data_IF_168270720832
#
_entry.id   IF_168270720832
#
_cell.length_a   1.000
_cell.length_b   1.000
_cell.length_c   1.000
_cell.angle_alpha   90.00
_cell.angle_beta   90.00
_cell.angle_gamma   90.00
#
_symmetry.space_group_name_H-M   'P 1'
#
loop_
_entity.id
_entity.type
_entity.pdbx_description
1 polymer ?
#
# COMPACT_ATOMS: atom_id res chain seq x y z
N UNK A 1 13.74 -3.38 2.02
CA UNK A 1 12.68 -4.44 1.62
C UNK A 1 11.51 -5.02 2.69
N UNK A 2 10.85 -4.11 3.23
CA UNK A 2 9.52 -4.19 3.81
C UNK A 2 8.38 -3.82 2.81
N UNK A 3 8.56 -3.07 1.91
CA UNK A 3 7.69 -2.87 0.70
C UNK A 3 8.15 -3.71 -0.08
N UNK A 4 9.17 -4.94 -0.27
CA UNK A 4 9.23 -6.05 -1.10
C UNK A 4 8.26 -6.98 -0.56
N UNK A 5 8.62 -7.47 0.67
CA UNK A 5 7.57 -7.86 1.21
C UNK A 5 5.84 -8.04 0.91
N UNK A 6 5.98 -6.67 1.32
CA UNK A 6 4.19 -5.93 1.03
C UNK A 6 3.60 -6.45 -0.39
N UNK A 7 4.63 -6.00 -1.36
CA UNK A 7 3.96 -6.24 -3.18
C UNK A 7 4.12 -8.33 -3.04
N UNK A 8 5.06 -8.82 -2.73
CA UNK A 8 4.57 -10.46 -2.79
C UNK A 8 3.46 -10.84 -1.95
N UNK A 9 2.94 -10.56 -0.76
CA UNK A 9 1.90 -10.78 0.10
C UNK A 9 0.56 -9.99 -0.89
N UNK A 10 0.67 -9.03 -1.71
CA UNK A 10 -0.36 -8.14 -2.27
C UNK A 10 -0.50 -9.74 -3.39
N UNK A 11 0.34 -9.55 -4.08
CA UNK A 11 0.36 -10.67 -5.19
C UNK A 11 -0.51 -12.23 -4.72
N UNK A 12 -0.25 -12.69 -3.67
CA UNK A 12 -0.56 -13.83 -2.68
C UNK A 12 -2.30 -13.78 -2.63
N UNK A 13 -2.34 -12.71 -2.12
CA UNK A 13 -3.82 -12.43 -1.37
C UNK A 13 -4.99 -12.35 -3.03
N UNK A 14 -4.53 -12.03 -4.24
CA UNK A 14 -5.09 -12.15 -5.64
C UNK A 14 -5.33 -13.09 -5.99
N UNK A 15 -4.55 -13.96 -5.70
CA UNK A 15 -4.83 -15.59 -6.29
C UNK A 15 -6.10 -16.26 -5.78
N UNK A 16 -7.12 -15.97 -4.97
CA UNK A 16 -8.36 -16.60 -4.12
C UNK A 16 -8.90 -16.72 -5.35
N UNK A 17 -9.34 -16.24 -6.34
CA UNK A 17 -10.44 -17.09 -7.32
C UNK A 17 -9.44 -17.81 -7.96
N UNK A 18 -8.29 -18.50 -7.81
CA UNK A 18 -7.77 -19.58 -8.02
C UNK A 18 -7.35 -21.06 -7.14
N UNK A 19 -7.48 -20.58 -5.75
CA UNK A 19 -7.94 -21.48 -4.65
C UNK A 19 -9.14 -21.72 -4.01
N UNK A 20 -9.52 -23.32 -4.18
CA UNK A 20 -10.37 -23.55 -3.23
C UNK A 20 -10.15 -23.88 -1.58
N UNK A 21 -8.72 -23.59 -1.23
CA UNK A 21 -8.52 -24.01 -0.20
C UNK A 21 -8.83 -22.95 1.08
N UNK A 22 -9.52 -23.15 2.05
CA UNK A 22 -9.73 -22.47 3.24
C UNK A 22 -8.95 -21.99 4.20
N UNK A 23 -7.46 -22.58 4.11
CA UNK A 23 -6.33 -21.54 4.59
C UNK A 23 -5.40 -20.46 4.15
N UNK A 24 -5.88 -20.92 2.99
CA UNK A 24 -5.23 -19.45 1.71
C UNK A 24 -6.54 -18.57 1.51
N UNK A 25 -7.29 -18.96 1.91
CA UNK A 25 -8.81 -18.05 1.82
C UNK A 25 -8.65 -16.95 3.03
N UNK A 26 -8.30 -17.72 4.31
CA UNK A 26 -8.21 -17.29 5.55
C UNK A 26 -6.77 -16.50 5.30
N UNK A 27 -5.64 -17.05 5.19
CA UNK A 27 -4.92 -16.10 5.29
C UNK A 27 -4.52 -15.28 3.93
N UNK A 28 -5.20 -14.73 2.85
CA UNK A 28 -6.05 -13.94 1.86
C UNK A 28 -6.43 -13.17 2.41
N UNK A 29 -7.16 -13.30 3.46
CA UNK A 29 -7.85 -12.32 4.30
C UNK A 29 -7.29 -11.36 5.13
N UNK A 30 -5.76 -11.21 5.12
CA UNK A 30 -4.87 -9.95 5.87
C UNK A 30 -4.16 -9.57 4.87
N UNK A 31 -4.79 -9.73 3.49
CA UNK A 31 -3.41 -8.92 2.70
C UNK A 31 -3.72 -7.25 2.47
N UNK A 32 -4.53 -6.78 2.87
CA UNK A 32 -5.17 -5.40 2.90
C UNK A 32 -3.87 -4.60 4.10
N UNK A 33 -3.54 -5.28 5.11
CA UNK A 33 -2.31 -5.06 5.91
C UNK A 33 -1.13 -4.63 4.67
N UNK A 34 -0.85 -5.21 4.04
CA UNK A 34 0.80 -4.86 3.23
C UNK A 34 0.24 -3.91 2.22
N UNK A 35 -1.34 -3.15 2.05
CA UNK A 35 -1.62 -2.29 1.57
C UNK A 35 -1.71 -0.61 2.62
N UNK A 36 -1.72 -1.52 3.58
CA UNK A 36 -2.01 -0.38 5.29
C UNK A 36 -0.67 0.24 4.79
N UNK A 37 0.09 -0.97 4.97
CA UNK A 37 2.02 -0.33 4.81
C UNK A 37 2.28 0.37 4.01
N UNK A 38 1.74 -0.12 2.63
CA UNK A 38 2.09 0.82 1.61
C UNK A 38 1.70 2.38 2.17
N UNK A 39 0.75 2.81 2.49
CA UNK A 39 -0.01 4.09 2.94
C UNK A 39 0.64 4.71 3.66
N UNK A 40 1.40 4.16 4.96
CA UNK A 40 1.99 4.42 6.18
C UNK A 40 3.66 4.62 5.29
N UNK A 41 4.06 4.05 4.66
CA UNK A 41 5.36 4.68 4.10
C UNK A 41 5.30 5.45 3.12
N UNK A 42 4.11 5.76 2.85
CA UNK A 42 3.97 7.01 1.74
C UNK A 42 3.75 8.38 2.84
N UNK A 43 3.15 8.54 3.98
CA UNK A 43 2.56 9.11 4.47
C UNK A 43 3.92 9.63 5.49
N UNK A 44 4.98 8.65 6.26
CA UNK A 44 5.59 8.58 6.50
C UNK A 44 6.97 9.23 5.56
N UNK A 45 7.14 9.26 4.48
CA UNK A 45 8.16 9.60 3.70
C UNK A 45 7.89 11.12 3.00
N UNK A 46 6.46 11.47 3.06
CA UNK A 46 6.10 12.87 2.86
C UNK A 46 6.43 13.59 3.96
N UNK A 47 5.68 13.12 5.46
CA UNK A 47 6.20 13.94 6.07
C UNK A 47 7.64 14.45 6.44
N UNK A 48 8.35 13.28 6.16
CA UNK A 48 10.08 13.28 6.19
C UNK A 48 10.54 14.36 5.55
N UNK A 49 10.07 14.21 4.23
CA UNK A 49 10.00 14.77 3.20
C UNK A 49 10.22 16.37 3.28
N UNK A 50 9.23 16.93 3.83
CA UNK A 50 8.45 18.10 4.33
C UNK A 50 9.27 18.83 4.82
N UNK A 51 9.63 18.39 5.98
CA UNK A 51 10.30 18.62 7.03
C UNK A 51 12.09 19.14 6.65
N UNK A 52 12.24 17.82 5.84
CA UNK A 52 14.19 17.74 5.87
C UNK A 52 14.28 18.92 4.74
N UNK A 53 13.46 18.88 3.83
CA UNK A 53 13.62 20.28 2.41
C UNK A 53 13.11 21.41 2.32
N UNK A 54 13.63 22.81 2.37
CA UNK A 54 13.22 23.81 2.39
C UNK A 54 12.07 23.99 1.05
N UNK A 55 12.20 23.65 0.39
CA UNK A 55 11.86 24.10 -1.17
C UNK A 55 10.87 22.93 -1.94
N UNK A 56 10.81 21.69 -0.36
CA UNK A 56 9.80 20.63 -1.04
C UNK A 56 8.53 20.78 -1.45
N UNK A 57 7.63 21.88 -1.68
CA UNK A 57 6.77 22.08 -1.38
C UNK A 57 6.43 22.94 -3.15
N UNK A 58 7.36 23.41 -3.45
CA UNK A 58 7.77 24.20 -4.44
C UNK A 58 7.64 23.12 -5.99
N UNK A 59 8.23 22.34 -5.65
CA UNK A 59 8.39 20.66 -6.70
C UNK A 59 7.42 19.91 -6.23
N UNK A 60 6.41 20.12 -5.35
CA UNK A 60 5.41 19.07 -4.97
C UNK A 60 5.22 18.52 -6.07
N UNK A 61 4.30 18.90 -6.58
CA UNK A 61 3.08 18.25 -7.76
C UNK A 61 4.12 17.37 -9.15
N UNK A 62 5.20 18.61 -9.35
CA UNK A 62 5.48 17.75 -10.61
C UNK A 62 6.35 15.97 -10.20
N UNK A 63 6.87 16.59 -8.94
CA UNK A 63 7.85 14.97 -8.54
C UNK A 63 6.96 14.04 -8.24
N UNK A 64 6.11 14.51 -7.51
CA UNK A 64 5.02 13.21 -7.11
C UNK A 64 3.97 12.81 -8.02
N UNK A 65 3.38 13.78 -9.20
CA UNK A 65 2.57 12.96 -10.36
C UNK A 65 3.71 12.78 -11.52
N UNK A 66 5.12 12.66 -11.60
CA UNK A 66 5.94 11.75 -12.32
C UNK A 66 5.96 10.66 -11.86
N UNK A 67 6.37 10.73 -10.24
CA UNK A 67 6.32 9.63 -9.56
C UNK A 67 5.07 8.43 -9.85
N UNK A 68 4.00 8.64 -10.15
CA UNK A 68 3.12 7.72 -9.70
C UNK A 68 1.97 7.51 -10.86
N UNK A 69 2.32 8.63 -11.69
CA UNK A 69 1.07 8.33 -13.35
C UNK A 69 2.53 7.75 -14.37
N UNK A 70 3.93 8.13 -14.12
CA UNK A 70 4.69 7.49 -15.62
C UNK A 70 4.94 6.12 -15.17
N UNK A 71 4.94 5.04 -14.40
CA UNK A 71 5.35 3.71 -13.90
C UNK A 71 3.05 3.53 -14.28
N UNK A 72 2.41 4.05 -14.04
CA UNK A 72 1.31 4.01 -14.27
C UNK A 72 0.86 3.87 -15.76
N UNK A 73 1.41 4.67 -16.38
CA UNK A 73 1.37 4.67 -17.86
C UNK A 73 2.01 3.57 -18.72
N UNK A 74 3.49 3.23 -18.10
CA UNK A 74 3.87 2.52 -18.60
C UNK A 74 3.87 1.18 -17.85
N UNK A 75 2.66 0.70 -17.46
CA UNK A 75 1.57 -0.50 -17.15
C UNK A 75 0.65 -0.65 -17.62
N UNK A 76 0.35 0.68 -17.83
CA UNK A 76 -1.16 0.31 -19.03
C UNK A 76 -1.15 0.65 -20.23
N UNK A 77 0.03 0.89 -20.71
CA UNK A 77 0.63 0.70 -22.11
C UNK A 77 0.81 -0.79 -22.30
N UNK A 78 1.44 -1.34 -21.62
CA UNK A 78 2.07 -2.99 -21.16
C UNK A 78 0.54 -4.18 -21.43
N UNK A 79 -0.40 -3.25 -20.66
CA UNK A 79 -2.14 -3.76 -20.38
C UNK A 79 -2.42 -3.59 -21.85
N UNK A 80 -2.64 -2.51 -22.36
CA UNK A 80 -3.52 -2.40 -23.87
C UNK A 80 -2.76 -3.27 -24.59
N UNK A 81 -1.44 -3.60 -24.60
CA UNK A 81 -0.64 -4.82 -25.55
C UNK A 81 -0.96 -6.00 -25.21
N UNK A 82 -1.14 -6.31 -24.02
CA UNK A 82 -1.44 -7.54 -23.36
C UNK A 82 -3.31 -8.35 -24.06
N UNK A 83 -3.90 -7.18 -23.85
CA UNK A 83 -5.68 -6.94 -24.31
C UNK A 83 -5.41 -7.21 -26.02
N UNK A 84 -4.78 -6.31 -26.80
CA UNK A 84 -4.96 -6.56 -28.27
C UNK A 84 -4.50 -8.13 -28.76
N UNK A 85 -3.29 -8.96 -28.05
CA UNK A 85 -2.90 -10.04 -27.81
C UNK A 85 -4.72 -11.29 -27.95
N UNK A 86 -5.84 -10.73 -26.77
CA UNK A 86 -6.70 -11.34 -26.32
C UNK A 86 -7.61 -11.11 -27.53
N UNK A 87 -7.27 -10.54 -28.43
CA UNK A 87 -8.58 -9.63 -29.35
C UNK A 87 -9.78 -8.83 -28.76
N UNK A 88 -9.01 -7.99 -27.54
CA UNK A 88 -9.68 -6.66 -27.29
C UNK A 88 -8.89 -5.65 -27.77
N UNK A 89 -10.03 -4.57 -27.84
CA UNK A 89 -9.04 -3.13 -28.26
C UNK A 89 -9.48 -2.32 -27.44
N UNK A 90 -9.45 -2.60 -25.98
CA UNK A 90 -9.79 -1.33 -24.93
C UNK A 90 -8.45 -0.67 -24.78
N UNK A 91 -8.28 0.71 -25.70
CA UNK A 91 -7.85 1.79 -25.83
C UNK A 91 -8.11 2.79 -24.26
N UNK A 92 -9.45 2.50 -23.58
CA UNK A 92 -9.51 3.21 -22.27
C UNK A 92 -9.07 2.97 -21.55
N UNK A 93 -8.40 1.92 -21.78
CA UNK A 93 -7.30 1.16 -20.35
C UNK A 93 -5.92 2.54 -19.75
N UNK A 94 -5.67 3.02 -21.35
CA UNK A 94 -4.34 3.60 -21.33
C UNK A 94 -4.37 5.29 -19.86
N UNK A 95 -5.82 5.18 -19.72
CA UNK A 95 -6.40 6.21 -18.82
C UNK A 95 -6.58 5.91 -17.57
N UNK A 96 -6.69 4.85 -17.01
CA UNK A 96 -7.56 3.85 -15.75
C UNK A 96 -5.94 4.23 -15.10
N UNK A 97 -6.29 5.09 -13.89
CA UNK A 97 -5.72 5.32 -12.78
C UNK A 97 -5.90 4.06 -11.70
N UNK A 98 -5.15 3.18 -11.64
CA UNK A 98 -5.58 2.25 -10.38
C UNK A 98 -6.01 3.00 -9.07
N UNK A 99 -6.73 2.29 -8.03
CA UNK A 99 -7.67 2.54 -7.13
C UNK A 99 -6.84 3.12 -5.85
N UNK A 100 -5.54 2.37 -5.76
CA UNK A 100 -4.60 2.85 -4.76
C UNK A 100 -3.83 4.20 -5.21
N UNK A 101 -3.38 4.75 -6.29
CA UNK A 101 -2.57 5.44 -6.73
C UNK A 101 -3.98 6.88 -6.80
N UNK A 102 -5.14 6.58 -6.77
CA UNK A 102 -6.09 7.63 -6.45
C UNK A 102 -6.35 8.30 -5.37
N UNK A 103 -5.99 6.78 -4.41
CA UNK A 103 -6.07 7.74 -2.62
C UNK A 103 -4.89 8.11 -3.00
N UNK A 104 -3.79 7.78 -3.03
CA UNK A 104 -2.23 8.32 -2.94
C UNK A 104 -2.56 9.78 -3.78
N UNK A 105 -3.13 10.42 -4.84
CA UNK A 105 -3.21 11.69 -4.86
C UNK A 105 -4.06 12.38 -4.11
N UNK A 106 -5.42 11.82 -4.07
CA UNK A 106 -5.98 12.41 -3.03
C UNK A 106 -5.17 13.04 -1.39
N UNK A 107 -4.81 11.93 -1.01
CA UNK A 107 -3.36 12.43 0.38
C UNK A 107 -2.75 13.54 -0.15
N UNK A 108 -2.09 13.36 -1.38
CA UNK A 108 -1.18 14.47 -2.08
C UNK A 108 -1.67 15.87 -1.47
N UNK A 109 -2.87 15.62 -2.52
CA UNK A 109 -3.80 16.88 -2.65
C UNK A 109 -4.01 17.80 -0.97
N UNK A 110 -4.31 16.55 -0.10
CA UNK A 110 -5.06 17.20 1.43
C UNK A 110 -3.70 17.73 2.31
N UNK A 111 -3.01 16.95 2.10
CA UNK A 111 -1.04 16.92 2.44
C UNK A 111 -0.66 18.79 2.10
N UNK A 112 -0.72 18.77 0.59
CA UNK A 112 0.06 19.88 0.05
C UNK A 112 -0.69 21.22 0.78
N UNK A 113 -2.61 21.08 0.51
CA UNK A 113 -3.10 21.97 0.57
C UNK A 113 -2.64 22.74 2.61
N UNK A 114 -2.82 21.45 3.52
CA UNK A 114 -2.34 21.48 4.47
C UNK A 114 -1.04 22.06 4.57
N UNK A 115 0.07 21.86 4.44
CA UNK A 115 1.23 22.29 4.55
C UNK A 115 1.53 23.55 4.08
N UNK A 116 0.98 24.24 3.32
CA UNK A 116 0.57 25.51 2.84
C UNK A 116 -0.02 26.06 3.84
N UNK A 117 -1.01 25.98 4.17
CA UNK A 117 -1.88 26.41 5.56
C UNK A 117 -1.05 26.47 6.74
N UNK A 118 -0.56 25.57 7.37
CA UNK A 118 0.38 25.44 7.87
C UNK A 118 2.02 26.58 7.62
N UNK A 119 2.39 26.75 6.97
CA UNK A 119 3.45 27.91 6.45
C UNK A 119 3.39 29.31 6.34
N UNK A 120 1.67 29.23 5.99
CA UNK A 120 1.08 30.94 5.80
C UNK A 120 0.37 31.32 7.33
N UNK A 121 -0.59 30.27 7.83
CA UNK A 121 -1.49 30.20 8.94
C UNK A 121 -0.89 30.07 10.07
N UNK A 122 -0.31 29.12 10.38
CA UNK A 122 -0.19 28.62 11.50
C UNK A 122 1.88 28.08 11.48
N UNK A 123 2.43 29.30 11.42
CA UNK A 123 4.04 28.52 11.24
C UNK A 123 4.27 28.21 12.83
N UNK A 124 3.54 28.47 14.25
CA UNK A 124 4.23 28.34 15.19
C UNK A 124 2.69 27.22 16.28
N UNK A 125 1.93 26.29 15.01
CA UNK A 125 0.89 25.65 15.49
C UNK A 125 1.45 24.38 14.61
N UNK A 126 2.03 23.81 14.16
CA UNK A 126 2.63 22.51 13.54
C UNK A 126 1.51 21.68 13.54
N UNK A 127 1.27 21.41 14.89
CA UNK A 127 0.41 19.29 15.13
C UNK A 127 -0.82 20.08 15.07
N UNK A 128 -1.67 21.29 14.72
CA UNK A 128 -2.78 21.77 14.22
C UNK A 128 -3.05 20.82 13.42
N UNK A 129 -2.50 21.47 12.08
CA UNK A 129 -2.54 20.95 10.69
C UNK A 129 -2.60 19.63 10.54
N UNK A 130 -1.27 18.97 11.90
CA UNK A 130 -1.15 17.32 10.92
C UNK A 130 -2.82 16.56 11.94
N UNK A 131 -3.34 17.60 12.75
CA UNK A 131 -4.44 17.14 13.20
C UNK A 131 -5.66 17.28 12.78
N UNK A 132 -5.83 17.88 11.52
CA UNK A 132 -6.66 18.58 10.78
C UNK A 132 -6.67 17.37 9.46
N UNK A 133 -5.32 17.06 9.46
CA UNK A 133 -4.97 16.19 8.66
C UNK A 133 -5.61 14.69 8.45
N UNK A 134 -5.46 14.40 9.87
CA UNK A 134 -5.60 12.99 10.47
C UNK A 134 -6.82 13.00 11.01
N UNK A 135 -7.81 14.45 11.02
CA UNK A 135 -9.19 13.88 11.65
C UNK A 135 -9.84 14.07 9.77
N UNK A 136 -9.67 14.81 8.71
CA UNK A 136 -9.88 14.53 7.45
C UNK A 136 -9.78 12.99 6.57
N UNK A 137 -8.70 12.41 7.05
CA UNK A 137 -8.55 11.05 6.64
C UNK A 137 -9.27 10.13 7.23
N UNK A 138 -9.51 10.10 8.80
CA UNK A 138 -10.44 8.97 9.75
C UNK A 138 -11.75 9.17 9.12
N UNK A 139 -12.46 11.07 8.92
CA UNK A 139 -13.76 11.17 8.85
C UNK A 139 -14.22 10.32 7.06
N UNK A 140 -13.32 10.68 6.37
CA UNK A 140 -13.49 9.84 4.81
C UNK A 140 -13.32 8.56 5.29
N UNK A 141 -12.42 7.81 5.69
CA UNK A 141 -12.76 6.40 5.79
C UNK A 141 -13.86 5.84 6.70
N UNK A 142 -14.43 6.75 6.95
CA UNK A 142 -15.64 6.34 8.18
C UNK A 142 -16.74 6.36 6.96
N UNK A 143 -16.99 7.54 6.49
CA UNK A 143 -17.75 8.11 5.60
C UNK A 143 -17.79 7.14 4.23
N UNK A 144 -16.47 6.67 3.79
CA UNK A 144 -16.16 5.73 2.80
C UNK A 144 -16.77 4.45 3.08
N UNK A 145 -16.72 3.54 4.02
CA UNK A 145 -17.05 2.64 4.83
C UNK A 145 -19.06 2.65 5.03
N UNK A 146 -19.32 3.38 5.40
CA UNK A 146 -20.45 4.00 6.42
C UNK A 146 -21.10 4.00 4.69
N UNK A 147 -20.95 4.55 3.68
CA UNK A 147 -21.76 4.78 2.71
C UNK A 147 -21.32 4.15 1.34
N UNK A 148 -20.02 3.79 0.98
CA UNK A 148 -19.18 3.30 -0.43
C UNK A 148 -19.51 2.07 0.05
N UNK A 149 -18.89 1.64 0.73
CA UNK A 149 -18.16 0.25 0.94
C UNK A 149 -19.74 -0.81 0.91
N UNK A 150 -19.15 -1.84 -0.38
CA UNK A 150 -19.38 -2.60 -0.53
C UNK A 150 -18.74 -3.87 -0.72
N UNK A 151 -19.17 -4.96 -0.32
CA UNK A 151 -18.01 -6.15 -0.08
C UNK A 151 -18.48 -7.17 -1.42
N UNK A 152 -19.17 -6.61 -2.66
CA UNK A 152 -18.96 -7.32 -3.74
C UNK A 152 -18.29 -6.43 -4.67
N UNK A 153 -17.77 -4.85 -4.16
CA UNK A 153 -16.99 -4.04 -5.24
C UNK A 153 -15.76 -4.11 -4.24
N UNK A 154 -14.64 -4.49 -5.98
CA UNK A 154 -13.77 -4.23 -5.53
C UNK A 154 -12.59 -2.59 -5.06
N UNK A 155 -13.51 -1.73 -5.69
CA UNK A 155 -13.48 -0.04 -5.08
C UNK A 155 -14.32 0.19 -3.83
N UNK A 156 -14.22 0.06 -2.81
CA UNK A 156 -14.85 0.28 -1.69
C UNK A 156 -13.17 1.39 -1.08
N UNK A 157 -13.01 1.70 -2.13
CA UNK A 157 -12.34 3.06 -1.42
C UNK A 157 -10.91 2.73 -0.70
N UNK A 158 -10.55 1.30 -0.46
CA UNK A 158 -9.52 1.38 0.79
C UNK A 158 -9.27 2.07 1.75
N UNK A 159 -10.79 2.40 2.69
CA UNK A 159 -11.81 2.42 3.74
C UNK A 159 -10.56 2.17 4.73
N UNK A 160 -10.35 1.19 4.83
CA UNK A 160 -9.63 0.87 6.43
C UNK A 160 -8.00 0.92 6.16
N UNK A 161 -7.56 0.46 4.79
CA UNK A 161 -6.27 0.91 4.86
C UNK A 161 -5.45 2.34 4.30
N UNK A 162 -6.82 3.26 4.42
CA UNK A 162 -6.05 4.46 4.56
C UNK A 162 -6.00 5.04 5.86
N UNK A 163 -6.03 4.55 7.01
CA UNK A 163 -5.57 4.67 8.08
C UNK A 163 -4.09 4.14 8.44
N UNK A 164 -3.75 3.61 7.55
CA UNK A 164 -1.74 3.87 7.34
C UNK A 164 -1.50 4.62 7.31
N UNK A 165 -2.28 5.93 6.49
CA UNK A 165 -1.57 7.37 6.45
C UNK A 165 -1.60 7.83 7.53
N UNK A 166 -3.01 7.96 8.37
CA UNK A 166 -2.98 8.27 9.98
C UNK A 166 -1.55 8.21 10.70
N UNK A 167 -1.34 6.36 10.31
CA UNK A 167 -0.12 6.02 11.68
C UNK A 167 1.32 6.39 10.65
N UNK A 168 1.42 6.62 9.49
CA UNK A 168 2.32 7.06 8.94
C UNK A 168 3.18 8.43 9.46
N UNK A 169 1.68 9.34 9.53
CA UNK A 169 2.16 10.66 10.18
C UNK A 169 2.60 10.77 11.41
N UNK A 170 1.52 10.06 12.36
CA UNK A 170 2.05 9.61 13.53
C UNK A 170 3.39 9.39 13.95
N UNK A 171 3.87 8.35 13.27
CA UNK A 171 5.31 7.73 13.22
C UNK A 171 6.38 9.00 13.17
N UNK A 172 6.12 9.62 11.85
CA UNK A 172 7.10 11.17 11.78
C UNK A 172 7.36 11.79 12.88
N UNK A 173 6.04 11.86 13.18
CA UNK A 173 6.12 12.90 14.29
C UNK A 173 6.71 12.54 15.69
N UNK A 174 6.39 11.28 16.17
CA UNK A 174 6.20 10.59 17.35
C UNK A 174 7.42 9.72 17.18
N UNK A 175 8.74 9.71 15.94
CA UNK A 175 9.71 8.79 16.03
C UNK A 175 10.54 8.28 17.05
N UNK A 176 10.95 9.15 17.52
CA UNK A 176 12.16 9.09 19.03
C UNK A 176 11.48 8.27 19.83
N UNK A 177 10.53 8.94 20.38
CA UNK A 177 9.71 8.32 21.56
C UNK A 177 9.36 6.45 21.20
N UNK A 178 9.00 6.74 19.36
CA UNK A 178 8.02 5.23 19.23
C UNK A 178 9.88 3.91 19.17
N UNK A 179 10.86 4.70 18.61
CA UNK A 179 11.92 3.71 18.77
C UNK A 179 12.57 4.02 20.24
N UNK A 180 12.09 4.44 20.91
CA UNK A 180 12.39 4.21 22.82
C UNK A 180 12.15 3.20 23.35
N UNK A 181 10.16 3.34 22.70
CA UNK A 181 9.24 2.47 23.15
C UNK A 181 9.50 0.77 23.07
N UNK A 182 10.01 0.77 21.28
CA UNK A 182 10.37 -0.27 20.90
C UNK A 182 11.60 -1.03 21.30
N UNK A 183 12.74 -0.48 21.66
CA UNK A 183 14.01 -1.20 21.92
C UNK A 183 13.89 -1.57 23.46
N UNK A 184 12.81 -0.91 24.26
CA UNK A 184 13.30 -1.19 25.71
C UNK A 184 12.14 -2.51 25.81
N UNK A 185 12.37 -3.29 26.79
CA UNK A 185 11.99 -4.52 26.98
C UNK A 185 11.23 -5.70 25.62
N UNK A 186 12.36 -5.00 24.32
CA UNK A 186 12.04 -5.67 23.44
C UNK A 186 11.33 -6.80 23.04
N UNK A 187 11.88 -8.29 23.26
CA UNK A 187 11.50 -9.59 23.43
C UNK A 187 10.18 -10.03 23.79
N UNK A 188 9.97 -9.04 25.13
CA UNK A 188 8.74 -9.07 25.84
C UNK A 188 7.93 -8.84 25.11
N UNK A 189 7.79 -7.64 24.33
CA UNK A 189 6.40 -6.72 23.28
C UNK A 189 7.01 -7.30 22.11
N UNK A 190 7.23 -7.94 21.71
CA UNK A 190 7.67 -8.23 20.35
C UNK A 190 6.82 -10.02 20.56
N UNK A 191 6.75 -10.25 21.79
CA UNK A 191 6.06 -11.53 22.16
C UNK A 191 4.38 -11.03 22.73
N UNK A 192 4.09 -10.16 22.95
CA UNK A 192 2.70 -9.46 23.29
C UNK A 192 1.96 -9.31 22.21
N UNK A 193 2.93 -8.80 21.27
CA UNK A 193 2.31 -7.82 20.28
C UNK A 193 2.09 -9.38 19.38
N UNK A 194 2.62 -10.23 19.56
CA UNK A 194 2.72 -11.35 18.21
C UNK A 194 1.47 -11.95 19.27
N UNK A 195 1.38 -12.56 20.34
CA UNK A 195 -0.21 -13.07 21.05
C UNK A 195 -1.32 -11.93 20.46
N UNK A 196 -1.24 -10.90 21.10
CA UNK A 196 -2.43 -10.07 20.40
C UNK A 196 -2.67 -9.80 18.98
N UNK A 197 -1.73 -10.27 18.41
CA UNK A 197 -1.87 -10.16 16.76
C UNK A 197 -2.98 -11.21 16.54
N UNK A 198 -2.14 -12.55 17.15
CA UNK A 198 -2.48 -13.86 17.25
C UNK A 198 -4.53 -13.69 17.96
N UNK A 199 -4.83 -13.54 18.56
CA UNK A 199 -6.12 -13.06 19.25
C UNK A 199 -6.85 -12.58 18.54
N UNK A 200 -6.49 -10.71 18.03
CA UNK A 200 -7.28 -10.74 16.91
C UNK A 200 -7.54 -11.18 15.63
N UNK A 201 -6.56 -11.55 14.90
CA UNK A 201 -7.12 -12.47 13.95
C UNK A 201 -7.74 -13.47 13.98
N UNK A 202 -7.92 -14.24 14.86
CA UNK A 202 -8.69 -15.33 15.40
C UNK A 202 -10.13 -14.88 15.41
N UNK A 203 -9.89 -13.86 16.31
CA UNK A 203 -11.59 -12.86 16.16
C UNK A 203 -12.00 -12.26 15.09
N UNK A 204 -10.88 -11.70 14.36
CA UNK A 204 -11.15 -11.41 12.45
C UNK A 204 -11.75 -12.62 11.84
N UNK A 205 -11.30 -13.29 11.96
CA UNK A 205 -12.00 -14.06 10.95
C UNK A 205 -13.35 -14.73 11.33
N UNK A 206 -13.10 -15.30 12.48
CA UNK A 206 -14.78 -15.25 13.06
C UNK A 206 -15.85 -14.31 13.15
N UNK A 207 -15.41 -12.97 13.38
CA UNK A 207 -16.13 -12.16 13.35
C UNK A 207 -15.64 -10.98 11.93
N UNK A 208 -15.40 -11.34 10.73
CA UNK A 208 -15.28 -10.37 9.88
C UNK A 208 -16.26 -10.07 9.31
N UNK A 209 -17.57 -10.80 9.21
CA UNK A 209 -18.94 -10.48 8.50
C UNK A 209 -19.90 -9.44 9.46
N UNK A 210 -19.45 -9.29 10.87
CA UNK A 210 -20.19 -8.38 11.67
C UNK A 210 -20.18 -6.82 11.00
N UNK A 211 -20.91 -5.94 10.55
CA UNK A 211 -21.04 -4.74 10.32
C UNK A 211 -20.27 -3.98 11.23
N UNK A 212 -19.46 -3.02 10.77
CA UNK A 212 -18.55 -2.19 11.22
C UNK A 212 -17.89 -2.79 12.27
N UNK A 213 -17.98 -3.03 13.00
CA UNK A 213 -17.24 -4.01 14.54
C UNK A 213 -15.96 -4.70 13.53
N UNK A 214 -16.30 -5.54 13.17
CA UNK A 214 -15.54 -6.92 12.37
C UNK A 214 -15.33 -6.18 11.21
N UNK A 215 -15.93 -6.17 10.47
CA UNK A 215 -15.81 -5.34 8.88
C UNK A 215 -14.31 -4.27 8.33
N UNK A 216 -14.79 -3.45 9.79
CA UNK A 216 -14.02 -2.09 9.49
C UNK A 216 -13.07 -1.98 10.84
N UNK A 217 -13.28 -1.74 12.24
CA UNK A 217 -13.41 -1.70 13.20
C UNK A 217 -11.70 -2.84 13.91
N UNK A 218 -11.74 -3.89 13.74
CA UNK A 218 -11.26 -5.00 13.92
C UNK A 218 -10.07 -4.89 12.81
N UNK A 219 -10.50 -4.95 11.22
CA UNK A 219 -8.85 -5.15 10.66
C UNK A 219 -8.20 -3.63 11.01
N UNK A 220 -9.01 -2.44 10.81
CA UNK A 220 -7.87 -1.38 11.49
C UNK A 220 -7.34 -1.70 13.00
N UNK A 221 -7.60 -2.26 13.84
CA UNK A 221 -7.10 -2.55 15.32
C UNK A 221 -6.20 -3.50 14.68
N UNK A 222 -6.45 -4.96 14.61
CA UNK A 222 -5.38 -6.01 13.47
C UNK A 222 -4.67 -5.15 13.00
N UNK A 223 -4.63 -4.69 12.12
CA UNK A 223 -3.51 -4.19 11.07
C UNK A 223 -2.51 -3.59 11.67
N UNK A 224 -3.00 -2.40 12.99
CA UNK A 224 -2.01 -1.23 13.89
C UNK A 224 -1.62 -2.51 14.73
N UNK A 225 -1.64 -3.41 15.49
CA UNK A 225 -1.41 -4.37 16.49
C UNK A 225 0.14 -5.32 15.07
N UNK A 226 -0.27 -5.82 14.23
CA UNK A 226 0.63 -6.39 13.11
C UNK A 226 1.73 -5.84 12.74
N UNK A 227 1.34 -4.25 12.08
CA UNK A 227 2.49 -3.25 12.02
C UNK A 227 3.16 -2.91 13.22
N UNK A 228 2.78 -3.03 14.30
CA UNK A 228 3.59 -3.22 15.68
C UNK A 228 4.23 -3.72 15.88
N UNK A 229 4.24 -5.16 15.76
CA UNK A 229 4.49 -6.21 16.06
C UNK A 229 6.07 -6.70 15.02
N UNK A 230 5.86 -6.12 13.45
CA UNK A 230 6.33 -6.41 12.48
C UNK A 230 7.92 -5.34 13.05
N UNK A 231 7.53 -3.66 13.52
CA UNK A 231 8.22 -2.73 13.12
C UNK A 231 9.29 -3.31 14.98
N UNK A 232 8.94 -3.29 15.29
CA UNK A 232 9.47 -3.71 16.97
C UNK A 232 10.21 -5.22 17.03
N UNK A 233 9.91 -6.67 15.86
CA UNK A 233 10.75 -7.41 15.95
C UNK A 233 11.77 -7.34 15.04
N UNK A 234 11.76 -6.31 13.78
CA UNK A 234 12.71 -5.73 13.13
C UNK A 234 13.60 -4.69 13.58
N UNK A 235 12.98 -4.09 14.72
CA UNK A 235 13.93 -3.24 15.43
C UNK A 235 15.32 -3.47 15.36
N UNK A 236 16.74 -2.87 15.38
CA UNK A 236 17.73 -3.03 15.49
C UNK A 236 18.26 -4.33 15.38
N UNK A 237 18.01 -4.60 14.11
CA UNK A 237 18.32 -5.50 13.29
C UNK A 237 18.43 -4.66 11.49
N UNK A 238 19.47 -4.97 11.18
CA UNK A 238 19.74 -5.30 9.76
C UNK A 238 18.74 -6.34 8.65
N UNK A 239 17.75 -5.62 8.72
CA UNK A 239 16.84 -6.88 8.44
C UNK A 239 16.88 -6.67 6.52
N UNK A 240 17.82 -7.44 5.66
CA UNK A 240 17.32 -7.12 4.29
C UNK A 240 18.95 -7.33 3.36
N UNK A 241 18.75 -8.34 3.00
CA UNK A 241 19.64 -8.70 1.80
C UNK A 241 19.27 -8.00 0.59
N UNK A 242 19.98 -8.33 -0.34
CA UNK A 242 20.02 -7.22 -1.88
C UNK A 242 18.85 -7.47 -2.37
N UNK A 243 18.66 -8.78 -2.23
CA UNK A 243 17.39 -9.25 -3.23
C UNK A 243 15.72 -8.70 -2.65
N UNK A 244 15.65 -8.46 -1.24
CA UNK A 244 14.85 -7.73 -0.90
C UNK A 244 14.66 -6.27 -0.82
N UNK A 245 16.25 -5.83 -1.10
CA UNK A 245 16.19 -4.44 -1.28
C UNK A 245 15.88 -4.05 -2.75
N UNK A 246 16.04 -4.99 -3.95
CA UNK A 246 15.48 -5.18 -5.33
C UNK A 246 14.44 -4.88 -5.68
N UNK A 247 13.75 -5.78 -4.74
CA UNK A 247 12.24 -6.35 -4.76
C UNK A 247 11.36 -5.15 -4.13
N UNK A 248 12.05 -4.05 -3.28
CA UNK A 248 11.58 -3.08 -2.18
C UNK A 248 11.31 -1.43 -3.34
N UNK A 249 12.73 -1.75 -4.51
CA UNK A 249 12.67 -0.68 -5.12
C UNK A 249 11.74 -1.35 -6.45
N UNK A 250 11.29 -2.15 -7.12
CA UNK A 250 10.22 -2.32 -8.30
C UNK A 250 9.19 -2.93 -7.59
N UNK A 251 8.40 -2.07 -6.07
CA UNK A 251 7.69 -2.47 -5.14
C UNK A 251 6.14 -2.26 -6.18
N UNK A 252 6.39 -1.21 -6.65
CA UNK A 252 5.16 -0.32 -6.82
C UNK A 252 4.82 -0.71 -8.18
N UNK A 253 5.26 -0.67 -8.79
CA UNK A 253 5.26 -1.86 -10.34
C UNK A 253 4.56 -3.02 -10.22
N UNK A 254 5.40 -3.83 -9.52
CA UNK A 254 4.83 -5.09 -9.11
C UNK A 254 3.65 -5.15 -9.24
N UNK A 255 3.28 -3.77 -7.93
CA UNK A 255 1.71 -3.74 -7.29
C UNK A 255 0.80 -3.36 -8.60
N UNK A 256 1.09 -2.63 -9.16
CA UNK A 256 0.71 -1.91 -10.74
C UNK A 256 0.43 -2.98 -11.49
N UNK A 257 1.06 -3.93 -11.55
CA UNK A 257 0.99 -4.78 -13.19
C UNK A 257 0.25 -6.35 -12.81
N UNK A 258 0.85 -7.01 -10.97
CA UNK A 258 0.26 -8.32 -10.71
C UNK A 258 -1.60 -8.48 -11.21
N UNK A 259 -1.85 -7.60 -11.78
CA UNK A 259 -3.28 -8.27 -11.55
C UNK A 259 -3.60 -8.58 -13.17
N UNK A 260 -3.02 -7.40 -13.84
CA UNK A 260 -2.96 -7.79 -15.70
C UNK A 260 -2.33 -8.55 -16.06
N UNK A 261 -0.86 -9.06 -15.41
CA UNK A 261 -0.10 -10.19 -15.80
C UNK A 261 -1.09 -11.44 -15.09
N UNK A 262 -1.84 -11.63 -14.14
CA UNK A 262 -3.03 -12.57 -13.46
C UNK A 262 -4.00 -12.99 -14.35
N UNK A 263 -4.63 -11.66 -14.95
CA UNK A 263 -5.49 -12.25 -16.12
C UNK A 263 -5.61 -12.80 -17.48
N UNK A 264 -3.94 -12.06 -17.65
CA UNK A 264 -3.71 -12.56 -19.07
C UNK A 264 -3.15 -14.19 -19.01
N UNK A 265 -2.49 -14.25 -17.92
CA UNK A 265 -2.43 -16.01 -17.61
C UNK A 265 -3.20 -16.74 -17.50
N UNK A 266 -4.32 -16.11 -16.95
CA UNK A 266 -5.84 -16.86 -16.34
C UNK A 266 -6.70 -17.38 -18.11
N UNK A 267 -6.60 -15.96 -19.05
CA UNK A 267 -6.89 -16.45 -20.21
C UNK A 267 -6.28 -17.24 -21.19
N UNK A 268 -4.94 -17.48 -21.16
CA UNK A 268 -3.99 -17.88 -22.34
C UNK A 268 -3.75 -19.19 -21.66
N UNK A 269 -3.99 -19.60 -20.30
CA UNK A 269 -4.14 -20.86 -19.39
C UNK A 269 -4.94 -21.51 -18.54
N UNK A 270 -5.87 -22.45 -19.63
CA UNK A 270 -6.84 -23.01 -19.10
C UNK A 270 -6.73 -24.03 -18.71
N UNK A 271 -5.75 -24.99 -18.70
CA UNK A 271 -5.27 -26.40 -17.98
C UNK A 271 -4.14 -26.45 -17.29
N UNK A 272 -3.62 -25.25 -16.93
CA UNK A 272 -2.37 -25.56 -15.72
C UNK A 272 -2.75 -25.40 -14.18
N UNK A 273 -1.88 -26.65 -13.62
CA UNK A 273 -2.21 -26.69 -12.33
C UNK A 273 -2.05 -25.55 -11.60
N UNK A 274 -2.95 -25.00 -10.59
CA UNK A 274 -2.88 -24.23 -9.16
C UNK A 274 -1.54 -23.75 -8.88
N UNK A 275 -0.41 -24.53 -8.86
CA UNK A 275 1.04 -23.97 -8.21
C UNK A 275 1.69 -23.80 -9.54
N UNK A 276 1.50 -24.06 -10.74
CA UNK A 276 2.35 -24.06 -11.88
C UNK A 276 1.84 -22.48 -12.23
N UNK A 277 0.52 -21.77 -12.30
CA UNK A 277 0.35 -20.75 -12.21
C UNK A 277 0.37 -19.66 -11.46
N UNK A 278 0.52 -20.06 -10.18
CA UNK A 278 1.21 -19.44 -9.11
C UNK A 278 2.62 -18.95 -9.56
N UNK A 279 3.04 -20.01 -9.70
CA UNK A 279 4.51 -19.79 -10.44
C UNK A 279 4.50 -18.81 -11.01
N UNK A 280 4.18 -18.83 -12.55
CA UNK A 280 4.56 -18.42 -13.58
C UNK A 280 3.65 -16.91 -13.93
N UNK A 281 2.70 -16.42 -12.64
CA UNK A 281 2.03 -15.46 -12.44
C UNK A 281 3.00 -14.48 -11.58
N UNK A 282 3.76 -14.63 -10.63
CA UNK A 282 4.67 -14.39 -9.63
C UNK A 282 5.89 -14.11 -10.77
N UNK A 283 6.54 -15.08 -11.32
CA UNK A 283 7.73 -14.53 -12.39
C UNK A 283 8.14 -13.68 -13.18
N UNK A 284 6.45 -13.88 -14.18
CA UNK A 284 6.03 -13.12 -15.24
C UNK A 284 5.91 -11.50 -14.66
N UNK A 285 5.28 -11.67 -13.41
CA UNK A 285 5.09 -10.31 -12.78
C UNK A 285 6.32 -9.48 -12.14
N UNK A 286 7.20 -10.30 -11.77
CA UNK A 286 8.86 -10.01 -11.23
C UNK A 286 9.27 -9.49 -12.85
N UNK A 287 9.18 -10.42 -13.48
CA UNK A 287 10.27 -10.06 -14.77
C UNK A 287 9.63 -8.46 -15.60
N UNK A 288 8.21 -8.56 -15.58
CA UNK A 288 7.64 -7.47 -16.64
C UNK A 288 7.95 -5.93 -15.55
N UNK A 289 7.59 -6.23 -14.24
CA UNK A 289 8.01 -5.14 -13.14
C UNK A 289 9.46 -4.44 -13.27
N UNK A 290 10.38 -5.08 -13.74
CA UNK A 290 11.70 -4.87 -13.47
C UNK A 290 12.05 -3.97 -14.83
N UNK A 291 11.64 -5.16 -16.06
CA UNK A 291 11.28 -4.09 -17.36
C UNK A 291 10.75 -2.56 -17.12
N UNK A 292 9.54 -2.78 -17.08
CA UNK A 292 8.71 -0.96 -16.33
C UNK A 292 9.20 -0.62 -15.81
N UNK A 293 10.15 -0.67 -14.53
CA UNK A 293 11.21 0.21 -13.11
C UNK A 293 12.79 0.62 -14.63
N UNK A 294 12.94 -0.51 -15.14
CA UNK A 294 14.15 0.21 -16.03
C UNK A 294 13.68 1.24 -16.84
N UNK A 295 12.65 1.11 -17.62
CA UNK A 295 12.34 2.22 -18.54
C UNK A 295 11.77 3.71 -17.90
N UNK A 296 10.99 3.54 -16.63
CA UNK A 296 10.15 4.44 -16.05
C UNK A 296 11.03 5.32 -15.28
N UNK A 297 12.24 4.36 -14.50
CA UNK A 297 13.52 5.14 -13.74
C UNK A 297 13.73 6.33 -14.92
N UNK A 298 14.26 5.84 -16.04
CA UNK A 298 14.74 6.58 -17.34
C UNK A 298 14.10 7.89 -16.83
N UNK A 299 13.20 7.67 -17.65
CA UNK A 299 11.96 8.66 -17.77
C UNK A 299 11.14 9.79 -16.58
N UNK A 300 11.53 9.54 -15.38
CA UNK A 300 11.13 10.13 -14.21
C UNK A 300 12.38 10.58 -14.05
N UNK A 301 13.65 10.12 -14.09
CA UNK A 301 15.21 10.94 -13.75
C UNK A 301 15.16 12.25 -14.68
N UNK A 302 14.89 12.19 -15.65
CA UNK A 302 14.88 13.45 -16.84
C UNK A 302 13.32 14.09 -16.85
N UNK A 303 12.11 14.29 -16.08
CA UNK A 303 11.33 14.78 -15.70
C UNK A 303 11.18 15.66 -14.35
N UNK A 304 11.76 14.47 -13.39
CA UNK A 304 11.90 15.26 -11.93
C UNK A 304 13.16 16.15 -11.90
N UNK A 305 12.77 17.43 -10.60
CA UNK A 305 13.58 18.45 -10.75
C UNK A 305 14.12 18.19 -9.50
#
# INVERSE_FOLDING_TARGET
>A
MLKGVCCLVVIYVHFHGAYTNTLQDAIGSFGYIAVTLFFLISAYGMMLSSERKKDYLNHFWRNRLVALLIPCLCVNLVGIALNFVEGSSEWHAIYQINGYVKVLLQFCLWFYIIELCKRKWFPKRHQLGDCILIAGIVISSIFLYLFIYDDSSSTAGWCFERMGLVWGILLNRYYQPFVKWMDSHRCIKAVLLCVVSAVLGIAYLKYKMVWFWGAYLLKIVLGLFIILFLFTASSNRKIGNRFGLWLGNISYEVYLSHGMVMGFLAYAMSEFSSGMFILLTVVATLILSYFVHSIDKIIVKKLRV
#
